data_IF_200982577159
#
_entry.id   IF_200982577159
#
_cell.length_a   1.000
_cell.length_b   1.000
_cell.length_c   1.000
_cell.angle_alpha   90.00
_cell.angle_beta   90.00
_cell.angle_gamma   90.00
#
_symmetry.space_group_name_H-M   'P 1'
#
loop_
_entity.id
_entity.type
_entity.pdbx_description
1 polymer ?
#
# COMPACT_ATOMS: atom_id res chain seq x y z
N UNK A 1 -6.89 35.07 7.65
CA UNK A 1 -7.65 33.89 7.18
C UNK A 1 -7.46 32.72 6.34
N UNK A 2 -6.95 31.99 6.99
CA UNK A 2 -6.66 30.95 6.00
C UNK A 2 -7.89 29.53 6.28
N UNK A 3 -8.32 29.25 4.82
CA UNK A 3 -9.20 28.54 4.92
C UNK A 3 -8.91 27.26 3.39
N UNK A 4 -9.43 26.13 3.39
CA UNK A 4 -9.14 25.53 2.55
C UNK A 4 -10.43 25.37 1.22
N UNK A 5 -10.16 25.11 0.13
CA UNK A 5 -11.40 25.54 -0.62
C UNK A 5 -11.17 24.75 -2.01
N UNK A 6 -12.12 24.22 -2.34
CA UNK A 6 -12.60 23.07 -3.58
C UNK A 6 -12.07 23.83 -4.92
N UNK A 7 -11.12 23.34 -5.68
CA UNK A 7 -10.63 23.99 -6.82
C UNK A 7 -11.25 22.55 -8.11
N UNK A 8 -11.07 21.84 -8.94
CA UNK A 8 -10.90 20.99 -9.73
C UNK A 8 -11.99 21.15 -11.43
N UNK A 9 -12.49 22.54 -10.99
CA UNK A 9 -13.52 22.98 -12.15
C UNK A 9 -13.09 23.93 -12.27
N UNK A 10 -13.40 24.78 -13.72
CA UNK A 10 -12.95 26.30 -14.21
C UNK A 10 -14.54 27.25 -13.31
N UNK A 11 -15.71 26.20 -13.18
CA UNK A 11 -16.75 26.78 -12.54
C UNK A 11 -16.24 26.96 -10.98
N UNK A 12 -15.43 26.44 -10.32
CA UNK A 12 -15.15 26.69 -8.87
C UNK A 12 -14.19 27.13 -8.80
N UNK A 13 -13.19 27.55 -9.69
CA UNK A 13 -11.92 28.79 -9.87
C UNK A 13 -12.77 30.30 -10.16
N UNK A 14 -13.72 30.34 -11.15
CA UNK A 14 -14.25 31.73 -11.39
C UNK A 14 -15.14 32.22 -10.04
N UNK A 15 -16.41 31.14 -9.45
CA UNK A 15 -16.75 31.31 -7.99
C UNK A 15 -15.40 31.77 -6.74
N UNK A 16 -14.23 31.34 -6.93
CA UNK A 16 -13.49 31.46 -6.15
C UNK A 16 -12.71 33.04 -6.34
N UNK A 17 -12.86 33.49 -7.34
CA UNK A 17 -11.70 34.80 -7.90
C UNK A 17 -12.97 35.55 -8.00
N UNK A 18 -14.58 35.62 -8.04
CA UNK A 18 -15.04 36.29 -7.80
C UNK A 18 -15.52 37.00 -6.29
N UNK A 19 -15.42 36.28 -5.33
CA UNK A 19 -15.53 35.79 -3.75
C UNK A 19 -13.91 36.85 -3.09
N UNK A 20 -12.91 36.41 -3.81
CA UNK A 20 -11.53 37.00 -3.67
C UNK A 20 -11.88 38.59 -4.46
N UNK A 21 -12.07 39.11 -5.09
CA UNK A 21 -11.92 39.68 -5.84
C UNK A 21 -13.25 41.27 -4.89
N UNK A 22 -14.04 40.63 -4.76
CA UNK A 22 -15.02 41.33 -3.60
C UNK A 22 -14.17 41.66 -2.03
N UNK A 23 -13.30 41.67 -1.82
CA UNK A 23 -12.55 41.90 -0.85
C UNK A 23 -11.51 42.96 -0.41
N UNK A 24 -11.44 43.74 0.09
CA UNK A 24 -10.60 44.83 -0.04
C UNK A 24 -8.95 44.38 0.00
N UNK A 25 -8.64 43.25 0.69
CA UNK A 25 -7.55 42.73 1.10
C UNK A 25 -6.88 41.50 0.13
N UNK A 26 -5.30 41.96 0.51
CA UNK A 26 -4.79 40.61 0.07
C UNK A 26 -5.30 39.09 -0.09
N UNK A 27 -5.31 38.57 -0.97
CA UNK A 27 -6.10 37.39 -1.23
C UNK A 27 -5.04 36.30 -2.21
N UNK A 28 -4.22 35.33 -1.54
CA UNK A 28 -3.33 34.15 -2.32
C UNK A 28 -3.98 32.97 -2.18
N UNK A 29 -3.74 32.11 -3.12
CA UNK A 29 -4.10 30.80 -3.39
C UNK A 29 -2.92 29.74 -3.41
N UNK A 30 -2.85 29.00 -2.64
CA UNK A 30 -1.43 27.98 -2.31
C UNK A 30 -2.13 26.73 -2.24
N UNK A 31 -1.25 26.29 -3.58
CA UNK A 31 -1.54 24.73 -3.94
C UNK A 31 -0.32 23.75 -4.08
N UNK A 32 0.65 23.02 -2.89
CA UNK A 32 1.60 22.62 -3.02
C UNK A 32 2.80 23.89 -2.72
N UNK A 33 3.53 23.66 -3.52
CA UNK A 33 4.25 24.95 -4.25
C UNK A 33 4.04 25.99 -4.79
N UNK A 34 3.18 26.29 -5.31
CA UNK A 34 2.04 27.30 -5.92
C UNK A 34 1.70 28.19 -5.59
N UNK A 35 1.81 29.43 -5.55
CA UNK A 35 0.93 30.72 -4.46
C UNK A 35 1.08 31.73 -5.56
N UNK A 36 -0.29 31.75 -5.70
CA UNK A 36 -1.40 33.10 -6.97
C UNK A 36 -2.31 33.78 -6.54
N UNK A 37 -2.15 35.14 -7.11
CA UNK A 37 -2.91 36.00 -6.61
C UNK A 37 -4.46 35.46 -6.82
N UNK A 38 -5.03 35.08 -6.17
CA UNK A 38 -6.64 34.81 -5.57
C UNK A 38 -7.44 35.33 -6.47
N UNK A 39 -7.45 36.37 -7.07
CA UNK A 39 -7.78 37.89 -7.43
C UNK A 39 -7.39 37.60 -8.87
N UNK A 40 -6.51 36.72 -9.52
CA UNK A 40 -6.20 36.58 -11.14
C UNK A 40 -6.97 35.27 -11.62
N UNK A 41 -7.89 35.98 -12.05
CA UNK A 41 -8.53 34.67 -13.11
C UNK A 41 -7.54 33.82 -13.67
N UNK A 42 -6.14 34.11 -14.49
CA UNK A 42 -5.55 33.95 -15.28
C UNK A 42 -4.27 32.97 -14.18
N UNK A 43 -4.18 33.60 -13.15
CA UNK A 43 -2.98 33.26 -12.07
C UNK A 43 -3.75 31.69 -11.81
N UNK A 44 -4.93 31.67 -11.22
CA UNK A 44 -6.00 30.50 -10.94
C UNK A 44 -5.76 29.93 -12.22
N UNK A 45 -5.93 29.96 -13.20
CA UNK A 45 -6.31 28.54 -14.47
C UNK A 45 -4.95 28.52 -14.73
N UNK A 46 -3.51 29.06 -14.58
CA UNK A 46 -2.62 28.98 -14.69
C UNK A 46 -1.99 27.61 -13.95
N UNK A 47 -2.91 27.15 -12.65
CA UNK A 47 -2.45 26.41 -11.68
C UNK A 47 -2.37 25.25 -12.61
N UNK A 48 -1.49 23.70 -12.18
CA UNK A 48 -1.73 22.46 -12.55
C UNK A 48 -3.26 22.11 -12.06
N UNK A 49 -3.54 21.17 -12.51
CA UNK A 49 -4.69 20.84 -11.53
C UNK A 49 -4.74 20.38 -10.33
N UNK A 50 -5.36 21.33 -9.48
CA UNK A 50 -5.68 20.73 -8.09
C UNK A 50 -6.80 20.37 -7.31
N UNK A 51 -7.61 19.84 -7.07
CA UNK A 51 -8.97 19.49 -6.53
C UNK A 51 -9.16 20.25 -5.34
N UNK A 52 -8.19 20.99 -4.74
CA UNK A 52 -7.93 21.77 -3.62
C UNK A 52 -7.18 22.90 -3.46
N UNK A 53 -7.27 23.56 -2.34
CA UNK A 53 -6.07 24.76 -2.62
C UNK A 53 -6.52 25.63 -1.02
N UNK A 54 -5.59 26.27 -0.29
CA UNK A 54 -5.46 26.86 0.75
C UNK A 54 -5.51 28.74 0.40
N UNK A 55 -7.13 29.05 0.43
CA UNK A 55 -7.07 30.39 0.21
C UNK A 55 -6.56 31.10 1.54
N UNK A 56 -5.74 31.76 1.74
CA UNK A 56 -5.12 32.80 2.78
C UNK A 56 -5.65 33.86 1.65
N UNK A 57 -6.35 35.01 3.05
CA UNK A 57 -7.08 36.21 2.90
C UNK A 57 -6.52 37.05 4.17
N UNK A 58 -5.38 38.10 3.72
CA UNK A 58 -4.92 38.73 4.82
C UNK A 58 -5.75 40.29 5.54
N UNK A 59 -6.88 38.98 5.88
CA UNK A 59 -7.35 40.40 7.38
C UNK A 59 -7.75 39.67 8.70
N UNK A 60 -7.65 40.20 9.64
CA UNK A 60 -7.87 39.77 11.11
C UNK A 60 -9.32 40.08 11.78
N UNK A 61 -10.07 40.64 10.83
CA UNK A 61 -11.44 41.26 11.35
C UNK A 61 -12.20 40.12 11.07
N UNK A 62 -12.57 39.70 12.40
CA UNK A 62 -13.62 38.66 12.80
C UNK A 62 -14.99 38.73 11.86
N UNK A 63 -15.44 39.77 11.84
CA UNK A 63 -17.20 39.71 11.06
C UNK A 63 -16.84 39.61 9.65
N UNK A 64 -15.66 40.45 9.12
CA UNK A 64 -15.34 39.77 7.58
C UNK A 64 -14.79 38.61 7.32
N UNK A 65 -13.82 37.52 8.23
CA UNK A 65 -13.76 36.47 8.27
C UNK A 65 -15.78 35.61 7.95
N UNK A 66 -16.03 36.06 8.94
CA UNK A 66 -17.33 35.48 9.19
C UNK A 66 -18.23 35.48 7.59
N UNK A 67 -18.53 36.54 6.80
CA UNK A 67 -18.91 37.07 5.79
C UNK A 67 -18.16 36.31 4.68
N UNK A 68 -16.92 36.41 4.52
CA UNK A 68 -16.21 35.53 3.41
C UNK A 68 -16.57 34.37 3.82
N UNK A 69 -16.46 33.48 5.10
CA UNK A 69 -16.86 31.83 5.31
C UNK A 69 -18.23 31.87 4.58
N UNK A 70 -18.78 32.86 5.11
CA UNK A 70 -20.33 32.26 4.27
C UNK A 70 -20.74 32.48 3.06
N UNK A 71 -20.58 33.20 2.13
CA UNK A 71 -19.75 33.27 0.87
C UNK A 71 -19.30 31.89 0.09
N UNK A 72 -18.10 31.61 0.76
CA UNK A 72 -17.67 30.62 0.12
C UNK A 72 -18.26 29.04 0.39
N UNK A 73 -19.33 29.10 1.55
CA UNK A 73 -20.17 27.80 2.16
C UNK A 73 -21.33 28.25 0.91
N UNK A 74 -21.57 29.10 0.76
CA UNK A 74 -22.99 29.35 -0.53
C UNK A 74 -22.62 28.95 -1.82
N UNK A 75 -21.48 29.25 -2.02
CA UNK A 75 -20.55 28.97 -3.40
C UNK A 75 -19.87 27.23 -3.44
N UNK A 76 -20.77 26.92 -2.19
CA UNK A 76 -20.21 25.07 -2.11
C UNK A 76 -18.42 25.11 -2.42
N UNK A 77 -18.06 26.18 -2.25
CA UNK A 77 -16.40 25.80 -2.29
C UNK A 77 -15.47 25.70 -1.09
N UNK A 78 -16.23 25.80 0.61
CA UNK A 78 -15.46 25.73 1.49
C UNK A 78 -15.13 23.66 1.52
N UNK A 79 -14.05 23.48 1.52
CA UNK A 79 -14.02 21.98 2.22
C UNK A 79 -14.36 21.88 3.24
N UNK A 80 -15.86 21.45 4.12
CA UNK A 80 -16.04 21.36 5.24
C UNK A 80 -14.78 20.64 6.20
N UNK A 81 -15.07 21.50 7.19
CA UNK A 81 -14.08 20.57 8.40
C UNK A 81 -14.07 19.15 8.53
N UNK A 82 -15.51 18.68 9.01
CA UNK A 82 -15.88 17.80 8.89
C UNK A 82 -15.77 16.65 7.74
N UNK A 83 -15.37 17.07 6.63
CA UNK A 83 -15.10 15.98 5.51
C UNK A 83 -13.46 16.24 5.38
N UNK A 84 -12.86 16.98 5.82
CA UNK A 84 -11.20 17.78 6.00
C UNK A 84 -11.05 15.98 6.57
N UNK A 85 -11.52 14.90 6.43
CA UNK A 85 -10.68 13.21 6.17
C UNK A 85 -9.13 14.38 5.49
N UNK A 86 -8.13 14.41 6.55
CA UNK A 86 -6.99 15.17 5.85
C UNK A 86 -6.69 14.05 4.59
N UNK A 87 -6.42 14.24 3.20
CA UNK A 87 -6.12 13.54 2.48
C UNK A 87 -5.01 13.37 2.28
N UNK A 88 -4.98 11.86 2.79
CA UNK A 88 -3.39 11.29 2.60
C UNK A 88 -2.61 11.46 2.27
N UNK A 89 -1.31 11.73 1.82
CA UNK A 89 -0.77 11.86 0.53
C UNK A 89 0.31 11.18 0.58
N UNK A 90 0.00 9.70 1.07
CA UNK A 90 0.13 8.53 0.31
C UNK A 90 -0.98 8.06 0.60
N UNK A 91 -1.53 7.16 -0.76
CA UNK A 91 -2.35 6.26 -1.07
C UNK A 91 -1.92 5.18 -0.36
N UNK A 92 -0.76 4.39 -0.10
CA UNK A 92 -0.53 3.28 0.35
C UNK A 92 0.68 3.13 1.26
N UNK A 93 0.69 2.89 2.03
CA UNK A 93 2.26 3.23 3.13
C UNK A 93 1.81 1.50 3.48
N UNK A 94 3.24 0.83 3.42
CA UNK A 94 3.80 -0.23 3.89
C UNK A 94 4.59 0.05 5.17
N UNK A 95 4.59 -1.30 6.10
CA UNK A 95 5.67 -1.62 6.97
C UNK A 95 5.95 -2.88 7.02
N UNK A 96 7.29 -3.31 7.36
CA UNK A 96 7.31 -4.51 7.57
C UNK A 96 9.26 -4.71 6.91
N UNK A 97 9.30 -5.66 6.65
CA UNK A 97 10.15 -6.30 6.15
C UNK A 97 10.72 -5.62 4.71
N UNK A 98 12.21 -5.36 4.64
CA UNK A 98 12.80 -4.97 3.72
C UNK A 98 14.20 -6.11 3.28
N UNK A 99 14.55 -6.99 2.60
CA UNK A 99 15.67 -7.96 2.50
C UNK A 99 15.90 -8.12 0.78
N UNK A 100 17.27 -8.85 1.08
CA UNK A 100 17.96 -9.71 0.01
C UNK A 100 17.73 -10.96 0.02
N UNK A 101 16.67 -11.21 -1.05
CA UNK A 101 16.37 -12.57 -2.23
C UNK A 101 17.92 -12.94 -2.40
N UNK A 102 18.71 -13.85 -2.28
CA UNK A 102 19.81 -14.65 -2.84
C UNK A 102 19.00 -15.67 -3.73
N UNK A 103 18.82 -16.16 -4.53
CA UNK A 103 17.99 -17.08 -6.27
C UNK A 103 18.92 -17.83 -6.15
N UNK A 104 19.65 -19.22 -5.67
CA UNK A 104 20.45 -20.17 -6.76
C UNK A 104 20.05 -19.77 -8.07
N UNK A 105 20.70 -19.66 -9.04
CA UNK A 105 21.18 -20.12 -10.76
C UNK A 105 21.57 -21.16 -10.97
N UNK A 106 22.42 -20.83 -11.67
CA UNK A 106 23.70 -22.21 -12.58
C UNK A 106 24.75 -22.53 -11.54
N UNK A 107 25.38 -23.44 -11.79
CA UNK A 107 26.96 -23.56 -11.34
C UNK A 107 27.67 -23.35 -12.63
N UNK A 108 28.72 -22.77 -11.96
CA UNK A 108 29.53 -21.87 -13.30
C UNK A 108 30.59 -23.26 -13.74
N UNK A 109 31.70 -22.81 -14.73
CA UNK A 109 32.58 -23.81 -15.17
C UNK A 109 33.74 -24.15 -14.22
N UNK A 110 33.95 -23.40 -13.16
CA UNK A 110 34.43 -23.88 -12.07
C UNK A 110 33.75 -24.70 -10.54
N UNK A 111 32.86 -25.04 -10.88
CA UNK A 111 31.50 -25.84 -10.22
C UNK A 111 31.14 -25.01 -8.90
N UNK A 112 30.97 -23.64 -8.87
CA UNK A 112 30.67 -22.92 -7.75
C UNK A 112 29.22 -22.51 -8.20
N UNK A 113 28.07 -22.50 -7.16
CA UNK A 113 26.83 -21.90 -7.19
C UNK A 113 26.89 -20.44 -7.38
N UNK A 114 26.11 -20.14 -8.05
CA UNK A 114 26.01 -18.61 -8.60
C UNK A 114 24.45 -18.16 -8.26
N UNK A 115 24.43 -16.95 -7.63
CA UNK A 115 23.73 -16.65 -6.73
C UNK A 115 22.96 -15.19 -7.49
N UNK A 116 21.69 -14.91 -7.62
CA UNK A 116 21.28 -13.46 -8.08
C UNK A 116 20.79 -13.06 -6.80
N UNK A 117 21.03 -11.73 -6.80
CA UNK A 117 20.64 -10.99 -5.77
C UNK A 117 19.53 -10.01 -5.97
N UNK A 118 18.50 -10.62 -5.70
CA UNK A 118 17.22 -10.08 -5.64
C UNK A 118 16.84 -9.12 -4.42
N UNK A 119 16.06 -7.58 -4.27
CA UNK A 119 15.39 -7.16 -3.64
C UNK A 119 14.00 -7.49 -3.39
N UNK A 120 14.10 -7.83 -1.98
CA UNK A 120 12.57 -8.77 -2.03
C UNK A 120 12.16 -8.13 -0.37
N UNK A 121 10.98 -8.80 0.19
CA UNK A 121 10.58 -8.28 1.44
C UNK A 121 8.65 -8.04 0.61
N UNK A 122 7.87 -8.82 1.68
CA UNK A 122 6.78 -8.67 1.14
C UNK A 122 6.00 -7.06 0.86
N UNK A 123 6.00 -6.54 2.14
CA UNK A 123 5.50 -5.06 2.20
C UNK A 123 6.07 -4.21 1.16
N UNK A 124 7.67 -4.57 1.12
CA UNK A 124 8.19 -3.42 0.03
C UNK A 124 8.15 -3.90 -1.55
N UNK A 125 7.72 -5.36 -2.22
CA UNK A 125 7.23 -5.68 -2.51
C UNK A 125 5.42 -5.12 -3.00
N UNK A 126 4.36 -5.10 -2.39
CA UNK A 126 3.69 -4.32 -2.33
C UNK A 126 3.20 -2.99 -2.77
N UNK A 127 4.15 -2.08 -1.87
CA UNK A 127 4.88 -0.80 -2.41
C UNK A 127 4.62 -0.58 -3.63
N UNK A 128 5.58 -1.34 -4.16
CA UNK A 128 6.54 -1.01 -5.84
C UNK A 128 5.46 -1.92 -6.66
N UNK A 129 4.74 -2.31 -6.27
CA UNK A 129 3.78 -2.95 -7.00
C UNK A 129 2.49 -1.71 -7.14
N UNK A 130 2.28 -1.64 -6.22
CA UNK A 130 0.76 -0.06 -6.02
C UNK A 130 2.00 0.92 -7.34
N UNK A 131 3.53 1.58 -6.55
CA UNK A 131 3.85 2.69 -7.22
C UNK A 131 4.09 2.35 -8.59
N UNK A 132 4.07 1.17 -9.40
CA UNK A 132 4.52 1.10 -10.55
C UNK A 132 2.83 1.30 -11.03
N UNK A 133 2.03 1.08 -10.42
CA UNK A 133 0.34 1.30 -10.77
C UNK A 133 -0.42 2.69 -11.34
N UNK A 134 0.92 3.27 -10.42
CA UNK A 134 0.88 4.94 -10.21
C UNK A 134 0.19 5.34 -8.94
N UNK A 135 -0.11 4.63 -8.05
CA UNK A 135 0.03 5.20 -6.52
C UNK A 135 1.00 5.64 -5.68
N UNK A 136 0.51 6.78 -5.22
CA UNK A 136 1.55 7.10 -4.01
C UNK A 136 2.12 6.47 -2.83
N UNK A 137 3.10 5.90 -2.93
CA UNK A 137 3.38 4.71 -1.70
C UNK A 137 4.82 5.13 -1.17
N UNK A 138 4.90 4.89 0.61
CA UNK A 138 5.80 5.26 1.71
C UNK A 138 6.20 3.39 1.84
N UNK A 139 6.95 3.48 1.99
CA UNK A 139 7.85 2.39 2.63
C UNK A 139 8.36 2.55 4.42
N UNK A 140 7.65 1.83 5.14
CA UNK A 140 8.27 1.99 6.85
C UNK A 140 9.03 0.88 7.01
N UNK A 141 10.19 0.85 7.47
CA UNK A 141 10.94 -0.57 7.65
C UNK A 141 12.24 -0.01 7.84
N UNK A 142 13.20 -1.26 8.15
CA UNK A 142 14.80 -0.94 8.74
C UNK A 142 15.34 -2.19 7.82
N UNK A 143 16.52 -1.63 7.17
CA UNK A 143 17.79 -2.41 6.84
C UNK A 143 19.05 -2.12 7.28
N UNK A 144 19.90 -3.00 7.64
CA UNK A 144 21.21 -2.69 7.87
C UNK A 144 21.76 -1.31 7.08
N UNK A 145 22.60 -0.65 7.52
CA UNK A 145 23.39 0.19 6.94
C UNK A 145 24.85 -0.13 6.77
N UNK A 146 24.66 -1.25 5.67
CA UNK A 146 25.41 -1.86 4.45
C UNK A 146 25.09 -1.77 3.01
N UNK A 147 25.79 -2.44 2.21
CA UNK A 147 25.93 -2.41 0.89
C UNK A 147 24.63 -3.04 0.74
N UNK A 148 23.88 -3.97 1.40
CA UNK A 148 22.62 -4.57 0.87
C UNK A 148 21.57 -3.47 0.99
N UNK A 149 21.27 -3.01 2.50
CA UNK A 149 20.33 -2.10 2.81
C UNK A 149 20.61 -0.59 2.14
N UNK A 150 21.44 -0.14 1.21
CA UNK A 150 22.00 0.82 0.50
C UNK A 150 21.16 0.75 -0.92
N UNK A 151 21.32 -0.75 -1.40
CA UNK A 151 21.10 -1.17 -2.65
C UNK A 151 19.39 -1.31 -2.85
N UNK A 152 18.52 -1.99 -1.53
CA UNK A 152 17.57 -1.67 -1.18
C UNK A 152 16.90 -0.36 -1.32
N UNK A 153 17.33 0.25 -0.34
CA UNK A 153 16.88 1.69 -0.61
C UNK A 153 17.28 2.68 -1.58
N UNK A 154 17.95 2.52 -2.80
CA UNK A 154 17.97 3.31 -3.90
C UNK A 154 17.07 2.58 -5.24
N UNK A 155 16.58 0.83 -4.86
CA UNK A 155 15.73 0.42 -5.35
C UNK A 155 14.47 1.28 -5.07
N UNK A 156 14.04 0.85 -4.08
CA UNK A 156 12.48 1.62 -3.53
C UNK A 156 12.47 3.04 -4.08
N UNK A 157 13.60 3.95 -4.15
CA UNK A 157 13.57 5.29 -4.96
C UNK A 157 13.89 5.35 -6.35
N UNK A 158 13.96 4.32 -6.85
CA UNK A 158 14.01 4.02 -8.27
C UNK A 158 12.66 3.87 -8.99
N UNK A 159 11.92 3.02 -7.80
CA UNK A 159 10.49 2.95 -8.16
C UNK A 159 9.30 3.90 -7.66
N UNK A 160 10.02 4.92 -7.46
CA UNK A 160 8.69 6.12 -6.49
C UNK A 160 8.61 6.06 -5.62
N UNK A 161 9.07 4.88 -4.68
CA UNK A 161 8.36 4.99 -2.89
C UNK A 161 9.10 5.70 -2.27
N UNK A 162 8.44 6.00 -1.30
CA UNK A 162 8.87 7.42 -0.62
C UNK A 162 9.54 6.40 0.52
N UNK A 163 10.85 6.37 0.53
CA UNK A 163 11.44 5.51 1.74
C UNK A 163 12.18 7.01 2.98
N UNK A 164 11.46 7.92 2.86
CA UNK A 164 11.67 8.69 4.32
C UNK A 164 11.48 7.99 5.76
N UNK A 165 10.48 6.86 5.97
CA UNK A 165 10.39 5.90 6.65
C UNK A 165 11.07 4.67 7.05
N UNK A 166 11.83 4.87 5.96
CA UNK A 166 12.83 2.77 5.70
C UNK A 166 14.62 4.14 6.62
N UNK A 167 14.60 3.25 7.63
CA UNK A 167 16.28 3.63 8.96
C UNK A 167 16.89 2.35 8.00
N UNK A 168 18.42 2.70 8.23
CA UNK A 168 19.75 2.33 7.94
C UNK A 168 19.98 1.84 9.38
N UNK A 169 20.06 0.62 10.01
CA UNK A 169 20.93 0.44 10.88
C UNK A 169 22.42 0.13 11.11
N UNK A 170 22.90 0.62 12.17
CA UNK A 170 24.79 0.90 11.89
C UNK A 170 25.25 -0.70 12.78
N UNK A 171 24.76 -1.25 13.56
CA UNK A 171 24.68 -2.51 14.09
C UNK A 171 23.88 -3.67 13.70
N UNK A 172 22.41 -3.40 13.54
CA UNK A 172 22.30 -5.08 12.93
C UNK A 172 22.26 -5.19 11.01
N UNK A 173 22.73 -6.12 10.88
CA UNK A 173 22.69 -6.54 9.55
C UNK A 173 22.10 -6.69 8.34
N UNK A 174 21.48 -5.78 6.93
CA UNK A 174 20.07 -6.42 6.30
C UNK A 174 19.90 -8.08 6.63
N UNK A 175 18.62 -8.31 6.52
CA UNK A 175 18.20 -9.61 6.39
C UNK A 175 18.35 -10.27 5.00
N UNK A 176 19.17 -11.30 4.62
CA UNK A 176 19.13 -12.77 3.58
C UNK A 176 18.05 -13.12 3.67
N UNK A 177 17.85 -13.54 2.66
CA UNK A 177 17.04 -15.59 2.27
C UNK A 177 18.06 -15.83 1.01
N UNK A 178 18.31 -16.89 1.23
CA UNK A 178 18.90 -17.80 0.45
C UNK A 178 17.72 -18.54 -0.07
N UNK A 179 17.52 -18.66 -1.70
CA UNK A 179 16.46 -19.40 -1.98
C UNK A 179 17.02 -20.34 -3.00
N UNK A 180 17.23 -21.86 -2.37
CA UNK A 180 17.33 -23.01 -3.71
C UNK A 180 15.98 -23.30 -3.96
N UNK A 181 16.63 -23.77 -5.43
CA UNK A 181 15.44 -24.47 -6.46
C UNK A 181 15.59 -25.64 -6.72
N UNK A 182 15.36 -26.52 -6.05
CA UNK A 182 15.42 -28.19 -6.59
C UNK A 182 14.84 -28.41 -8.19
N UNK A 183 15.32 -29.70 -9.01
CA UNK A 183 14.86 -29.71 -10.10
C UNK A 183 13.74 -30.10 -9.92
N UNK A 184 12.61 -30.37 -9.42
CA UNK A 184 10.76 -30.64 -9.50
C UNK A 184 10.67 -29.27 -9.65
N UNK A 185 11.51 -27.69 -9.20
CA UNK A 185 10.86 -26.47 -9.26
C UNK A 185 10.61 -26.20 -7.67
N UNK A 186 10.55 -27.12 -6.97
CA UNK A 186 10.22 -26.66 -5.23
C UNK A 186 11.53 -25.72 -4.58
N UNK A 187 10.88 -24.84 -3.95
CA UNK A 187 11.68 -23.91 -3.06
C UNK A 187 11.93 -24.22 -1.68
N UNK A 188 13.36 -24.24 -1.20
CA UNK A 188 13.67 -24.27 0.22
C UNK A 188 14.29 -22.48 0.72
N UNK A 189 13.81 -22.00 1.88
CA UNK A 189 14.40 -20.65 2.14
C UNK A 189 15.35 -21.25 3.06
N UNK A 190 15.93 -20.53 3.30
CA UNK A 190 17.06 -20.41 4.68
C UNK A 190 17.35 -19.12 5.00
N UNK A 191 17.54 -18.50 5.92
CA UNK A 191 17.35 -17.06 6.67
C UNK A 191 18.35 -16.52 7.42
N UNK A 192 19.61 -15.58 6.72
CA UNK A 192 20.63 -15.12 7.35
C UNK A 192 19.90 -14.11 8.77
N UNK A 193 18.97 -13.76 10.11
CA UNK A 193 18.33 -13.27 9.96
C UNK A 193 18.04 -12.88 11.59
N UNK A 194 19.04 -13.46 12.24
CA UNK A 194 19.22 -14.06 14.12
C UNK A 194 20.27 -12.67 14.48
N UNK A 195 20.06 -11.93 14.74
CA UNK A 195 19.11 -10.76 14.71
C UNK A 195 18.87 -10.02 12.96
N UNK A 196 18.30 -9.97 12.51
CA UNK A 196 17.81 -8.67 11.08
C UNK A 196 17.73 -7.53 11.73
N UNK A 197 18.36 -6.82 10.68
CA UNK A 197 17.71 -5.13 11.13
C UNK A 197 16.40 -4.58 11.61
N UNK A 198 15.57 -5.37 10.69
CA UNK A 198 14.04 -5.12 10.33
C UNK A 198 13.90 -5.85 11.70
N UNK A 199 13.96 -6.36 12.30
CA UNK A 199 13.65 -6.92 13.45
C UNK A 199 13.64 -6.57 14.84
N UNK A 200 14.47 -4.87 14.50
CA UNK A 200 15.04 -4.62 15.48
C UNK A 200 14.54 -2.65 15.36
N UNK A 201 13.49 -2.52 14.81
CA UNK A 201 12.42 -1.18 14.28
C UNK A 201 12.09 -1.20 16.11
N UNK A 202 11.75 0.42 16.41
CA UNK A 202 11.96 0.65 17.48
C UNK A 202 10.35 1.43 17.44
N UNK A 203 9.40 1.70 18.19
CA UNK A 203 8.16 2.75 18.23
C UNK A 203 8.74 4.13 17.96
N UNK A 204 9.72 4.90 19.11
CA UNK A 204 10.70 5.74 18.96
C UNK A 204 11.03 6.32 17.49
N UNK A 205 11.75 5.08 16.69
CA UNK A 205 11.58 5.51 15.47
C UNK A 205 11.38 6.08 14.31
N UNK A 206 9.45 5.34 14.02
CA UNK A 206 8.36 5.69 13.81
C UNK A 206 8.25 7.31 13.39
N UNK A 207 8.45 7.66 12.16
CA UNK A 207 7.88 8.84 11.80
C UNK A 207 6.49 8.87 11.45
N UNK A 208 5.58 9.50 12.62
CA UNK A 208 4.51 9.94 12.84
C UNK A 208 3.22 10.62 11.65
N UNK A 209 4.42 11.46 11.26
CA UNK A 209 3.55 12.06 10.31
C UNK A 209 3.52 11.62 8.46
N UNK A 210 3.96 10.39 8.31
CA UNK A 210 4.00 9.49 7.75
C UNK A 210 2.76 8.66 7.94
N UNK A 211 2.48 8.15 9.17
CA UNK A 211 1.05 7.50 9.86
C UNK A 211 -0.06 8.23 9.21
N UNK A 212 0.10 9.51 9.53
CA UNK A 212 -1.15 10.83 9.62
C UNK A 212 -1.47 10.80 8.58
N UNK A 213 -0.58 10.96 7.31
CA UNK A 213 -0.94 11.09 5.97
C UNK A 213 -1.42 9.99 5.23
N UNK A 214 -1.70 8.68 5.57
CA UNK A 214 -1.60 7.47 4.66
C UNK A 214 -3.08 7.34 4.80
N UNK A 215 -3.77 6.33 3.71
CA UNK A 215 -4.73 6.16 3.26
C UNK A 215 -4.84 4.94 3.61
N UNK A 216 -4.24 4.14 2.91
CA UNK A 216 -4.22 2.65 3.40
C UNK A 216 -2.74 2.14 4.33
N UNK A 217 -2.74 1.64 5.59
CA UNK A 217 -1.39 1.07 5.90
C UNK A 217 -1.42 -0.48 6.07
N UNK A 218 -0.34 -0.75 5.06
CA UNK A 218 -0.40 -2.11 5.24
C UNK A 218 0.79 -2.84 5.66
N UNK A 219 0.53 -4.09 6.20
CA UNK A 219 1.48 -4.80 7.08
C UNK A 219 1.76 -6.31 6.45
N UNK A 220 2.84 -7.14 7.02
CA UNK A 220 2.75 -8.64 7.18
C UNK A 220 2.78 -9.00 8.43
N UNK A 221 3.19 -10.30 8.32
CA UNK A 221 3.61 -10.81 9.40
C UNK A 221 4.60 -10.95 9.74
N UNK A 222 5.72 -11.14 9.23
CA UNK A 222 7.02 -11.36 9.31
C UNK A 222 7.75 -10.13 10.32
N UNK A 223 7.12 -8.89 10.57
CA UNK A 223 7.65 -7.76 11.85
C UNK A 223 7.15 -8.46 13.09
N UNK A 224 6.11 -9.54 13.03
CA UNK A 224 5.54 -10.37 14.32
C UNK A 224 6.24 -11.23 15.08
N UNK A 225 7.31 -11.55 14.26
CA UNK A 225 8.54 -12.75 14.99
C UNK A 225 9.25 -12.44 15.79
N UNK A 226 9.61 -11.06 16.07
CA UNK A 226 10.33 -10.80 17.00
C UNK A 226 10.23 -9.38 17.97
N UNK A 227 10.85 -9.70 18.76
CA UNK A 227 10.96 -8.27 19.88
C UNK A 227 12.13 -7.30 19.34
N UNK A 228 11.89 -5.97 19.44
CA UNK A 228 10.98 -4.95 19.48
C UNK A 228 9.91 -4.56 18.00
N UNK A 229 10.63 -5.28 16.90
CA UNK A 229 9.13 -4.93 15.85
C UNK A 229 8.17 -5.27 15.82
N UNK A 230 7.66 -6.22 16.72
CA UNK A 230 5.93 -6.56 16.99
C UNK A 230 5.81 -5.51 17.58
N UNK A 231 6.30 -5.24 18.74
CA UNK A 231 5.64 -4.22 19.67
C UNK A 231 5.20 -2.69 18.71
N UNK A 232 6.49 -2.79 17.85
CA UNK A 232 6.32 -1.52 17.18
C UNK A 232 5.26 -1.90 16.26
N UNK A 233 5.23 -2.68 14.82
CA UNK A 233 4.18 -2.68 14.24
C UNK A 233 2.72 -2.61 14.76
N UNK A 234 2.38 -3.03 16.29
CA UNK A 234 1.23 -2.82 16.76
C UNK A 234 0.99 -1.52 17.39
N UNK A 235 2.14 -0.86 17.41
CA UNK A 235 2.13 0.57 17.53
C UNK A 235 1.68 1.37 16.27
N UNK A 236 2.11 0.80 15.15
CA UNK A 236 2.14 1.76 14.01
C UNK A 236 0.75 1.37 13.26
N UNK A 237 0.09 0.41 13.76
CA UNK A 237 -1.32 -0.33 13.40
C UNK A 237 -2.36 0.82 13.99
N UNK A 238 -2.15 0.65 14.93
CA UNK A 238 -3.40 1.69 16.16
C UNK A 238 -3.00 3.11 15.77
N UNK A 239 -1.65 3.59 15.31
CA UNK A 239 -0.95 4.95 15.06
C UNK A 239 -2.05 5.08 13.62
N UNK A 240 -2.05 5.01 12.15
CA UNK A 240 -2.97 4.44 11.93
C UNK A 240 -4.34 4.67 11.60
N UNK A 241 -4.64 3.35 12.27
CA UNK A 241 -6.06 3.28 12.96
C UNK A 241 -6.69 4.59 13.32
N UNK A 242 -6.16 5.32 14.13
CA UNK A 242 -6.66 6.25 15.02
C UNK A 242 -6.62 7.68 14.07
N UNK A 243 -6.12 7.55 12.91
CA UNK A 243 -6.34 8.67 12.02
C UNK A 243 -6.84 8.40 11.00
N UNK A 244 -7.71 6.97 10.95
CA UNK A 244 -8.31 7.13 9.90
C UNK A 244 -8.15 6.05 8.73
N UNK A 245 -6.97 5.46 8.97
CA UNK A 245 -6.15 5.13 7.41
C UNK A 245 -7.15 3.45 7.69
N UNK A 246 -7.37 3.13 6.29
CA UNK A 246 -7.80 1.36 6.34
C UNK A 246 -6.38 0.66 6.55
N UNK A 247 -7.14 -0.74 7.62
CA UNK A 247 -5.86 -1.37 8.01
C UNK A 247 -5.79 -2.26 6.60
N UNK A 248 -4.67 -2.82 6.19
CA UNK A 248 -4.25 -3.69 5.39
C UNK A 248 -3.64 -4.96 5.74
N UNK A 249 -3.63 -6.11 6.02
CA UNK A 249 -3.09 -7.39 6.33
C UNK A 249 -2.70 -8.57 5.53
N UNK A 250 -1.69 -9.15 5.11
CA UNK A 250 -1.46 -10.10 4.66
C UNK A 250 -0.18 -10.73 5.47
N UNK A 251 -0.71 -12.07 6.02
CA UNK A 251 0.00 -13.02 7.11
C UNK A 251 1.52 -12.92 6.05
N UNK A 252 1.03 -13.39 4.89
CA UNK A 252 2.79 -14.26 4.36
C UNK A 252 3.32 -14.94 4.95
N UNK A 253 2.53 -16.48 5.59
CA UNK A 253 3.22 -17.14 6.72
C UNK A 253 4.65 -17.57 5.84
N UNK A 254 5.74 -17.78 6.88
CA UNK A 254 6.78 -18.43 6.29
C UNK A 254 7.12 -19.57 8.03
N UNK A 255 6.77 -20.52 7.64
CA UNK A 255 6.99 -21.24 8.63
C UNK A 255 8.67 -21.59 9.71
N UNK A 256 9.78 -21.73 8.74
CA UNK A 256 10.79 -21.16 8.90
C UNK A 256 11.18 -20.39 9.83
N UNK A 257 10.55 -18.98 9.79
CA UNK A 257 10.97 -17.48 10.69
C UNK A 257 10.21 -17.63 12.12
N UNK A 258 9.16 -18.64 12.26
CA UNK A 258 8.97 -18.88 13.69
C UNK A 258 9.71 -20.04 14.77
N UNK A 259 9.01 -19.94 15.68
CA UNK A 259 9.57 -20.88 16.86
C UNK A 259 8.96 -21.92 16.30
N UNK A 260 7.32 -22.22 16.64
CA UNK A 260 6.79 -22.88 16.22
C UNK A 260 5.80 -22.50 15.05
N UNK A 261 4.41 -23.51 14.60
CA UNK A 261 3.06 -23.25 14.27
C UNK A 261 2.32 -22.59 15.02
N UNK A 262 2.30 -22.76 16.67
CA UNK A 262 1.46 -22.23 17.38
C UNK A 262 1.34 -20.82 17.98
N UNK A 263 3.02 -20.41 18.19
CA UNK A 263 3.51 -19.23 18.17
C UNK A 263 3.11 -18.55 17.23
N UNK A 264 3.10 -18.63 15.59
CA UNK A 264 2.90 -18.34 14.51
C UNK A 264 1.59 -18.10 14.43
N UNK A 265 0.32 -18.93 14.96
CA UNK A 265 -1.13 -18.87 14.71
C UNK A 265 -1.27 -17.72 15.85
N UNK A 266 -0.83 -17.77 17.13
CA UNK A 266 -1.26 -16.75 18.05
C UNK A 266 -0.95 -15.37 17.75
N UNK A 267 0.20 -15.06 16.93
CA UNK A 267 0.31 -13.34 16.84
C UNK A 267 -0.32 -13.19 15.87
N UNK A 268 0.08 -13.93 14.21
CA UNK A 268 -0.62 -13.64 13.44
C UNK A 268 -1.78 -13.67 13.38
N UNK A 269 -2.96 -14.06 14.16
CA UNK A 269 -4.03 -13.67 14.33
C UNK A 269 -4.62 -12.65 15.46
N UNK A 270 -3.31 -12.40 16.45
CA UNK A 270 -3.67 -10.98 17.29
C UNK A 270 -3.50 -10.30 16.42
N UNK A 271 -3.64 -10.13 15.67
CA UNK A 271 -3.68 -8.86 14.44
C UNK A 271 -5.24 -8.42 13.64
N UNK A 272 -5.63 -9.79 13.49
CA UNK A 272 -7.01 -9.26 13.14
C UNK A 272 -7.81 -8.68 13.47
N UNK A 273 -8.37 -8.33 14.57
CA UNK A 273 -8.68 -7.28 15.27
C UNK A 273 -8.73 -5.96 14.92
N UNK A 274 -7.68 -5.73 14.59
CA UNK A 274 -7.11 -3.98 13.85
C UNK A 274 -7.26 -3.99 12.47
N UNK A 275 -7.55 -5.15 11.66
CA UNK A 275 -7.83 -5.46 9.98
C UNK A 275 -9.11 -4.81 9.78
N UNK A 276 -8.84 -3.83 8.99
CA UNK A 276 -10.09 -3.65 7.82
C UNK A 276 -10.15 -4.60 6.79
N UNK A 277 -9.02 -4.79 5.72
CA UNK A 277 -9.10 -5.61 4.55
C UNK A 277 -7.99 -6.71 4.85
N UNK A 278 -7.94 -7.54 4.25
CA UNK A 278 -6.84 -8.83 4.68
C UNK A 278 -7.00 -9.84 3.45
N UNK A 279 -5.82 -10.26 2.96
CA UNK A 279 -5.28 -11.28 2.25
C UNK A 279 -4.52 -12.06 2.53
N UNK A 280 -5.20 -13.23 2.44
CA UNK A 280 -4.54 -14.65 3.09
C UNK A 280 -4.46 -15.63 1.56
N UNK A 281 -3.40 -16.87 0.97
CA UNK A 281 -3.32 -17.83 0.12
C UNK A 281 -4.66 -18.64 1.05
N UNK A 282 -4.92 -19.34 -0.32
CA UNK A 282 -6.06 -20.52 0.76
C UNK A 282 -5.09 -21.97 1.40
N UNK A 283 -3.71 -22.08 1.60
CA UNK A 283 -2.38 -22.71 2.13
C UNK A 283 -3.03 -22.55 3.91
N UNK A 284 -2.95 -21.00 3.88
CA UNK A 284 -2.87 -20.01 5.31
C UNK A 284 -4.63 -19.88 6.08
N UNK A 285 -5.50 -21.07 5.14
CA UNK A 285 -6.89 -20.90 5.84
C UNK A 285 -7.00 -21.64 6.93
N UNK A 286 -6.40 -22.62 7.22
CA UNK A 286 -6.55 -23.80 8.57
C UNK A 286 -5.71 -22.70 9.52
N UNK A 287 -4.53 -22.04 9.15
CA UNK A 287 -3.92 -21.30 9.58
C UNK A 287 -4.25 -20.44 10.56
N UNK A 288 -4.90 -19.72 9.74
CA UNK A 288 -5.80 -18.56 10.39
C UNK A 288 -7.34 -18.29 10.91
N UNK A 289 -7.73 -19.71 10.73
CA UNK A 289 -9.56 -19.62 11.13
C UNK A 289 -10.02 -20.88 11.47
N UNK A 290 -8.79 -21.91 11.47
CA UNK A 290 -9.56 -23.42 11.49
C UNK A 290 -9.89 -23.84 10.55
N UNK A 291 -10.62 -23.37 9.43
CA UNK A 291 -11.05 -23.55 9.11
C UNK A 291 -10.62 -24.59 7.17
N UNK A 292 -10.94 -25.42 6.49
CA UNK A 292 -10.03 -25.67 5.52
C UNK A 292 -10.69 -25.34 4.03
N UNK A 293 -11.66 -25.00 4.11
CA UNK A 293 -13.00 -24.69 3.08
C UNK A 293 -12.20 -23.07 3.09
N UNK A 294 -12.22 -22.43 2.02
CA UNK A 294 -11.92 -20.98 1.77
C UNK A 294 -13.10 -20.22 2.20
N UNK A 295 -14.07 -20.27 1.81
CA UNK A 295 -15.63 -19.55 1.28
C UNK A 295 -15.98 -20.12 3.26
N UNK A 296 -16.03 -21.05 3.98
CA UNK A 296 -16.08 -21.08 5.37
C UNK A 296 -14.96 -19.53 6.09
N UNK A 297 -13.19 -19.91 5.70
CA UNK A 297 -12.31 -19.16 5.91
C UNK A 297 -12.50 -17.49 5.91
N UNK A 298 -13.14 -17.44 4.95
CA UNK A 298 -13.69 -15.99 4.60
C UNK A 298 -14.67 -15.43 5.04
N UNK A 299 -15.73 -16.17 5.95
CA UNK A 299 -16.93 -15.68 6.41
C UNK A 299 -16.20 -16.01 7.95
N UNK A 300 -15.59 -16.26 8.37
CA UNK A 300 -15.03 -16.43 9.67
C UNK A 300 -14.18 -15.12 9.99
N UNK A 301 -13.34 -14.94 8.99
CA UNK A 301 -12.73 -13.47 9.10
C UNK A 301 -13.49 -12.38 9.11
N UNK A 302 -14.61 -12.61 8.17
CA UNK A 302 -15.46 -11.46 8.33
C UNK A 302 -16.34 -11.13 9.41
N UNK A 303 -16.59 -11.70 9.87
CA UNK A 303 -17.10 -12.48 11.33
C UNK A 303 -16.51 -11.91 12.62
N UNK A 304 -14.80 -12.36 12.35
CA UNK A 304 -13.96 -11.35 13.25
C UNK A 304 -13.78 -10.14 13.10
N UNK A 305 -14.60 -9.34 12.01
CA UNK A 305 -14.60 -7.40 12.06
C UNK A 305 -13.55 -7.33 10.32
N UNK A 306 -12.83 -8.11 9.90
CA UNK A 306 -12.53 -7.66 8.09
C UNK A 306 -13.88 -7.63 7.30
N UNK A 307 -13.17 -6.34 7.11
CA UNK A 307 -14.43 -6.08 6.03
C UNK A 307 -14.69 -6.75 4.39
N UNK A 308 -13.21 -6.44 4.09
CA UNK A 308 -12.97 -7.29 2.56
C UNK A 308 -12.35 -8.30 3.18
N UNK A 309 -12.28 -9.41 2.46
CA UNK A 309 -11.19 -10.87 2.78
C UNK A 309 -11.00 -11.02 0.97
N UNK A 310 -9.57 -11.26 0.60
CA UNK A 310 -9.20 -12.21 -0.39
C UNK A 310 -8.81 -13.28 0.01
N UNK A 311 -9.10 -14.33 -0.66
CA UNK A 311 -7.85 -15.53 -0.63
C UNK A 311 -7.75 -15.58 -1.99
N UNK A 312 -6.14 -16.07 -2.23
CA UNK A 312 -5.59 -16.59 -3.60
C UNK A 312 -5.73 -17.79 -3.51
N UNK A 313 -6.24 -18.47 -5.06
CA UNK A 313 -5.85 -19.74 -5.47
C UNK A 313 -5.09 -19.78 -6.09
N UNK A 314 -3.35 -18.88 -6.46
CA UNK A 314 -2.73 -19.76 -7.54
C UNK A 314 -3.46 -18.89 -8.68
N UNK A 315 -2.90 -20.13 -9.72
CA UNK A 315 -3.33 -19.95 -11.04
C UNK A 315 -5.38 -19.68 -11.41
N UNK A 316 -5.48 -20.26 -9.91
CA UNK A 316 -7.43 -20.27 -10.29
C UNK A 316 -7.68 -18.55 -9.90
N UNK A 317 -7.05 -17.97 -9.42
CA UNK A 317 -7.16 -16.43 -9.45
C UNK A 317 -7.62 -16.30 -7.62
N UNK A 318 -8.93 -15.96 -7.47
CA UNK A 318 -8.95 -15.39 -6.04
C UNK A 318 -10.44 -15.59 -5.64
N UNK A 319 -11.10 -15.54 -4.37
CA UNK A 319 -11.47 -15.64 -4.06
C UNK A 319 -12.07 -14.55 -3.18
N UNK A 320 -13.16 -13.74 -3.11
CA UNK A 320 -13.53 -12.29 -2.77
C UNK A 320 -14.83 -12.41 -1.75
N UNK A 321 -14.60 -11.62 -0.50
CA UNK A 321 -16.01 -11.87 0.02
C UNK A 321 -15.82 -10.62 1.04
N UNK A 322 -17.33 -10.02 0.97
CA UNK A 322 -18.14 -8.46 1.94
C UNK A 322 -19.00 -9.05 2.34
N UNK A 323 -19.82 -8.16 3.11
CA UNK A 323 -21.14 -8.37 3.50
C UNK A 323 -22.54 -8.40 2.45
N UNK A 324 -21.76 -8.35 1.40
CA UNK A 324 -22.71 -9.43 -0.07
C UNK A 324 -22.47 -10.65 -0.12
N UNK A 325 -21.77 -11.04 0.76
CA UNK A 325 -21.10 -12.64 0.05
C UNK A 325 -19.76 -12.63 -0.43
N UNK A 326 -19.65 -13.65 -1.45
CA UNK A 326 -18.19 -13.92 -1.70
C UNK A 326 -18.44 -14.44 -2.68
N UNK A 327 -17.46 -14.29 -3.84
CA UNK A 327 -17.26 -15.26 -5.13
C UNK A 327 -16.19 -15.63 -5.73
N UNK A 328 -15.74 -16.06 -7.03
CA UNK A 328 -14.64 -16.84 -7.32
C UNK A 328 -14.40 -15.32 -8.37
N UNK A 329 -12.88 -14.85 -8.30
CA UNK A 329 -12.69 -14.04 -9.91
C UNK A 329 -11.52 -15.05 -10.24
N UNK A 330 -11.66 -15.59 -11.42
CA UNK A 330 -10.85 -16.48 -12.40
C UNK A 330 -9.26 -15.54 -12.23
N UNK A 331 -8.40 -16.31 -12.54
CA UNK A 331 -6.86 -15.82 -12.74
C UNK A 331 -6.90 -15.64 -14.52
N UNK A 332 -5.57 -15.36 -14.95
CA UNK A 332 -5.45 -15.35 -16.35
C UNK A 332 -4.67 -16.30 -16.40
N UNK A 333 -4.98 -17.09 -17.51
CA UNK A 333 -4.29 -17.92 -18.29
C UNK A 333 -2.49 -17.36 -18.82
N UNK A 334 -2.04 -17.78 -18.07
CA UNK A 334 0.02 -17.47 -17.97
C UNK A 334 0.35 -18.86 -18.96
N UNK A 335 1.25 -18.76 -20.06
CA UNK A 335 1.48 -19.48 -21.19
C UNK A 335 3.31 -20.44 -20.25
N UNK A 336 3.83 -19.02 -19.88
CA UNK A 336 5.41 -19.57 -19.49
C UNK A 336 5.13 -18.87 -18.12
N UNK A 337 5.60 -19.89 -16.58
CA UNK A 337 5.58 -19.19 -15.53
C UNK A 337 7.18 -19.22 -15.57
N UNK A 338 7.97 -18.06 -15.09
CA UNK A 338 9.13 -18.05 -15.04
C UNK A 338 9.90 -18.18 -13.70
N UNK A 339 8.52 -17.64 -12.68
CA UNK A 339 8.99 -17.12 -11.20
C UNK A 339 7.64 -17.06 -10.60
N UNK A 340 6.84 -17.88 -9.48
CA UNK A 340 5.87 -17.18 -8.93
C UNK A 340 6.35 -16.45 -7.65
N UNK A 341 7.71 -15.96 -7.50
CA UNK A 341 7.87 -14.99 -6.10
C UNK A 341 7.08 -13.30 -6.38
N UNK A 342 7.08 -13.17 -5.41
CA UNK A 342 5.77 -11.83 -5.82
C UNK A 342 4.68 -11.85 -5.69
N UNK A 343 3.90 -12.77 -6.61
CA UNK A 343 2.80 -13.06 -7.53
C UNK A 343 1.31 -13.15 -6.35
N UNK A 344 1.65 -12.94 -4.69
CA UNK A 344 0.41 -12.56 -3.89
C UNK A 344 0.74 -11.16 -3.43
N UNK A 345 1.86 -10.14 -3.30
CA UNK A 345 2.36 -9.76 -3.14
C UNK A 345 2.16 -8.25 -3.90
N UNK A 346 2.12 -8.73 -5.25
CA UNK A 346 1.52 -7.99 -7.24
C UNK A 346 0.03 -8.00 -7.04
N UNK A 347 -0.57 -8.80 -6.61
CA UNK A 347 -1.74 -9.40 -6.30
C UNK A 347 -2.71 -8.32 -5.63
N UNK A 348 -2.03 -8.75 -4.45
CA UNK A 348 -2.43 -7.36 -3.12
C UNK A 348 -2.05 -6.23 -3.65
N UNK A 349 -0.85 -5.65 -4.15
CA UNK A 349 -0.63 -4.21 -4.65
C UNK A 349 -1.77 -3.28 -6.05
N UNK A 350 -2.24 -4.27 -6.78
CA UNK A 350 -2.97 -3.91 -7.71
C UNK A 350 -4.23 -3.91 -6.62
N UNK A 351 -5.12 -4.94 -6.39
CA UNK A 351 -5.70 -4.61 -5.56
C UNK A 351 -6.27 -3.17 -4.54
N UNK A 352 -5.13 -3.17 -3.83
CA UNK A 352 -5.04 -2.26 -2.92
C UNK A 352 -4.72 -1.08 -3.78
N UNK A 353 -4.11 -0.57 -4.55
CA UNK A 353 -4.41 0.02 -5.49
C UNK A 353 -5.90 0.56 -6.30
N UNK A 354 -6.33 -0.22 -6.32
CA UNK A 354 -7.80 -0.04 -7.08
C UNK A 354 -8.92 0.26 -6.24
N UNK A 355 -8.48 -0.05 -4.85
CA UNK A 355 -9.65 0.77 -3.80
C UNK A 355 -8.62 1.93 -3.44
N UNK A 356 -7.72 2.41 -3.45
CA UNK A 356 -7.24 3.81 -3.18
C UNK A 356 -7.96 5.08 -4.18
N UNK A 357 -7.54 4.54 -5.54
CA UNK A 357 -8.22 4.88 -6.79
C UNK A 357 -9.99 5.13 -6.55
N UNK A 358 -10.77 4.20 -5.61
CA UNK A 358 -12.29 4.16 -5.92
C UNK A 358 -12.56 5.53 -4.73
N UNK A 359 -12.06 6.43 -3.99
CA UNK A 359 -12.51 7.47 -3.41
C UNK A 359 -13.71 6.82 -2.42
N UNK A 360 -13.89 5.71 -2.80
CA UNK A 360 -15.02 5.40 -1.83
C UNK A 360 -14.65 4.93 -0.07
N UNK A 361 -15.50 5.05 0.82
CA UNK A 361 -15.42 3.74 1.80
C UNK A 361 -15.33 2.73 1.49
N UNK A 362 -14.56 2.14 2.63
CA UNK A 362 -14.59 0.47 2.36
C UNK A 362 -15.92 -0.55 2.36
N UNK A 363 -17.10 0.37 3.00
CA UNK A 363 -18.47 -0.13 3.58
C UNK A 363 -19.02 -0.53 2.83
N UNK A 364 -18.70 0.96 2.08
CA UNK A 364 -19.59 1.43 0.54
C UNK A 364 -19.35 0.57 -0.85
N UNK A 365 -18.14 -0.20 -0.76
CA UNK A 365 -17.85 -1.31 -2.33
C UNK A 365 -18.80 -2.35 -2.23
N UNK A 366 -19.33 -2.72 -3.18
CA UNK A 366 -19.86 -3.40 -4.04
C UNK A 366 -19.26 -4.76 -3.87
N UNK A 367 -19.92 -5.94 -4.07
CA UNK A 367 -18.81 -7.35 -4.23
C UNK A 367 -18.75 -7.31 -5.84
N UNK A 368 -19.20 -6.66 -6.44
CA UNK A 368 -19.11 -6.25 -8.05
C UNK A 368 -17.88 -5.35 -8.02
N UNK A 369 -17.84 -4.16 -7.21
CA UNK A 369 -16.74 -3.72 -8.03
C UNK A 369 -15.44 -4.36 -7.08
N UNK A 370 -15.66 -4.86 -6.19
CA UNK A 370 -14.76 -5.73 -5.29
C UNK A 370 -13.70 -6.78 -6.51
N UNK A 371 -14.70 -7.49 -7.14
CA UNK A 371 -14.69 -8.80 -8.29
C UNK A 371 -13.94 -8.07 -9.41
N UNK A 372 -13.96 -6.77 -9.90
CA UNK A 372 -13.68 -5.54 -10.96
C UNK A 372 -12.28 -5.64 -10.37
N UNK A 373 -11.81 -5.51 -9.04
CA UNK A 373 -10.44 -4.96 -8.32
C UNK A 373 -9.45 -6.54 -8.50
N UNK A 374 -9.88 -7.41 -8.10
CA UNK A 374 -9.49 -8.47 -8.02
C UNK A 374 -9.01 -8.91 -9.34
N UNK A 375 -9.57 -9.16 -10.55
CA UNK A 375 -9.53 -9.34 -11.61
C UNK A 375 -8.44 -7.98 -11.89
N UNK A 376 -8.19 -6.98 -11.75
CA UNK A 376 -7.17 -6.35 -12.12
C UNK A 376 -5.61 -6.89 -11.00
N UNK A 377 -6.04 -7.23 -10.22
CA UNK A 377 -5.13 -7.93 -9.25
C UNK A 377 -4.08 -9.05 -9.73
N UNK A 378 -5.55 -10.13 -10.23
CA UNK A 378 -5.08 -11.20 -11.02
C UNK A 378 -4.16 -10.86 -12.31
N UNK A 379 -4.10 -9.67 -12.68
CA UNK A 379 -4.00 -9.39 -14.14
C UNK A 379 -2.72 -8.68 -13.86
N UNK A 380 -1.86 -8.51 -13.14
CA UNK A 380 -1.14 -7.93 -12.53
C UNK A 380 -0.06 -8.68 -12.06
N UNK A 381 -0.76 -9.66 -11.07
CA UNK A 381 -0.03 -11.30 -10.87
C UNK A 381 0.34 -11.86 -11.84
N UNK A 382 -0.53 -12.16 -13.26
CA UNK A 382 -0.50 -13.01 -14.43
C UNK A 382 1.38 -12.54 -14.75
N UNK A 383 0.98 -11.47 -14.85
CA UNK A 383 2.50 -10.44 -15.70
C UNK A 383 3.44 -10.62 -14.93
N UNK A 384 3.30 -10.90 -13.47
CA UNK A 384 4.29 -10.70 -12.46
C UNK A 384 5.34 -12.65 -12.24
N UNK A 385 4.06 -13.15 -12.73
CA UNK A 385 4.97 -14.65 -13.00
C UNK A 385 5.43 -14.96 -14.22
N UNK A 386 5.67 -14.25 -15.48
CA UNK A 386 6.30 -14.33 -16.42
C UNK A 386 7.52 -13.90 -16.47
N UNK A 387 8.10 -13.44 -15.54
CA UNK A 387 8.79 -12.39 -14.97
C UNK A 387 10.15 -13.31 -13.71
N UNK A 388 11.15 -13.36 -14.05
CA UNK A 388 11.99 -13.77 -12.95
C UNK A 388 12.20 -12.62 -11.49
N UNK A 389 11.77 -12.76 -10.49
CA UNK A 389 12.20 -11.81 -9.20
C UNK A 389 10.76 -11.18 -8.88
N UNK A 390 10.56 -10.76 -7.72
CA UNK A 390 9.96 -10.37 -7.28
C UNK A 390 9.67 -8.56 -7.75
N UNK A 391 9.71 -7.92 -7.06
CA UNK A 391 10.15 -6.44 -7.66
C UNK A 391 10.37 -6.19 -9.25
N UNK A 392 11.38 -6.73 -9.76
CA UNK A 392 12.07 -7.00 -10.98
C UNK A 392 10.51 -7.25 -12.02
N UNK A 393 10.06 -8.08 -11.81
CA UNK A 393 8.84 -8.68 -12.83
C UNK A 393 7.85 -7.56 -12.33
N UNK A 394 7.62 -6.59 -11.49
CA UNK A 394 6.30 -5.78 -11.47
C UNK A 394 5.89 -5.42 -12.63
N UNK A 395 4.40 -5.62 -13.14
CA UNK A 395 4.41 -4.67 -14.42
C UNK A 395 4.16 -3.25 -14.20
N UNK A 396 3.86 -2.37 -15.34
CA UNK A 396 3.55 -0.90 -15.41
C UNK A 396 1.99 -1.39 -15.68
N UNK A 397 1.15 0.14 -15.16
CA UNK A 397 0.07 -0.01 -15.49
C UNK A 397 -0.43 -0.17 -17.09
N UNK A 398 0.09 0.09 -17.78
CA UNK A 398 -0.46 0.19 -19.08
C UNK A 398 -0.25 -1.66 -19.66
N UNK A 399 0.38 -2.28 -19.18
CA UNK A 399 0.60 -3.61 -19.32
C UNK A 399 -0.21 -4.45 -18.83
N UNK A 400 -0.48 -3.57 -17.58
CA UNK A 400 -1.85 -4.50 -16.81
C UNK A 400 -3.10 -4.11 -17.51
N UNK A 401 -3.45 -2.75 -18.13
CA UNK A 401 -4.46 -2.68 -18.76
C UNK A 401 -4.69 -3.00 -20.32
N UNK A 402 -3.41 -3.37 -21.24
CA UNK A 402 -2.93 -4.22 -21.95
C UNK A 402 -3.73 -5.27 -22.11
N UNK A 403 -3.44 -6.45 -20.96
CA UNK A 403 -3.73 -7.81 -20.56
C UNK A 403 -5.32 -7.53 -20.12
N UNK A 404 -6.11 -6.70 -19.79
CA UNK A 404 -7.09 -6.76 -19.59
C UNK A 404 -8.10 -6.71 -21.11
N UNK A 405 -7.76 -5.90 -21.79
CA UNK A 405 -8.13 -5.55 -23.02
C UNK A 405 -8.30 -6.84 -23.98
N UNK A 406 -7.01 -7.48 -24.11
CA UNK A 406 -6.90 -8.78 -24.59
C UNK A 406 -7.33 -9.69 -24.59
N UNK A 407 -7.83 -10.25 -22.88
CA UNK A 407 -8.85 -11.05 -22.25
C UNK A 407 -10.30 -10.64 -22.26
N UNK A 408 -10.78 -10.26 -23.58
CA UNK A 408 -12.30 -10.45 -23.42
C UNK A 408 -13.17 -11.63 -23.02
N UNK A 409 -13.75 -11.71 -22.19
CA UNK A 409 -14.19 -13.04 -21.32
C UNK A 409 -14.10 -14.24 -22.66
N UNK A 410 -13.90 -15.12 -22.09
CA UNK A 410 -13.69 -16.63 -22.67
C UNK A 410 -15.19 -17.27 -21.91
#
# INVERSE_FOLDING_TARGET
MIVKVVLGTMQNARKLVSIAEAVPYDAELCCGRYVVDAKSMLGVLSMPDFEAGELNIHTDNEKECEEILFKLQEAELLLDTNDAVSRSIYDITTFGEILIDFTSQNINEDGQMLYARNPGGAPANVAVAASRLGAYTAFIGKAGKDMHGEFLRSVLEKENVDTKGMLLDKKYFTTLAFVEVNEAGERTFSFARKPGADTKIQKEEIDIDILNQTNIFHVGSLSLTDQPARDTTFYAVKGAKNKGSIISYDPNYRASLWENEEIAKKHMRSMIPYVDIMKISDEETELLTDCKNVMEAAEELYRQGVKIVAITLGGNGAYIYNKEGGCVVPGFTVEHVADTNGAGDSFWGGFLYRISQSGKKIEALTLEELKEYARFGNAVASLCVEKKGAIPAMPKLSQVEERLEGERWK
#
